data_IF_203560398168
#
_entry.id   IF_203560398168
#
_cell.length_a   1.000
_cell.length_b   1.000
_cell.length_c   1.000
_cell.angle_alpha   90.00
_cell.angle_beta   90.00
_cell.angle_gamma   90.00
#
_symmetry.space_group_name_H-M   'P 1'
#
loop_
_entity.id
_entity.type
_entity.pdbx_description
1 polymer ?
#
# COMPACT_ATOMS: atom_id res chain seq x y z
N UNK A 1 3.06 -60.54 -88.33
CA UNK A 1 2.82 -59.52 -87.49
C UNK A 1 2.64 -60.18 -86.26
N UNK A 2 4.27 -59.92 -85.45
CA UNK A 2 4.42 -60.80 -84.10
C UNK A 2 4.02 -59.42 -83.04
N UNK A 3 3.35 -60.14 -82.17
CA UNK A 3 3.10 -59.32 -80.64
C UNK A 3 4.64 -59.23 -80.18
N UNK A 4 4.78 -58.44 -79.40
CA UNK A 4 5.87 -58.89 -77.62
C UNK A 4 5.23 -57.72 -77.28
N UNK A 5 4.47 -57.36 -75.55
CA UNK A 5 4.59 -57.26 -74.45
C UNK A 5 5.17 -56.80 -74.06
N UNK A 6 5.54 -55.06 -73.84
CA UNK A 6 6.42 -54.81 -72.94
C UNK A 6 5.96 -54.91 -71.45
N UNK A 7 6.32 -55.91 -70.68
CA UNK A 7 6.23 -56.17 -69.40
C UNK A 7 6.97 -55.43 -68.43
N UNK A 8 5.75 -54.19 -67.78
CA UNK A 8 6.16 -53.45 -66.96
C UNK A 8 5.83 -53.66 -65.56
N UNK A 9 6.95 -54.20 -64.97
CA UNK A 9 7.97 -54.55 -63.76
C UNK A 9 7.67 -53.33 -62.69
N UNK A 10 6.54 -53.42 -62.16
CA UNK A 10 6.36 -52.39 -60.85
C UNK A 10 7.33 -52.87 -60.36
N UNK A 11 8.72 -52.49 -59.87
CA UNK A 11 9.43 -52.60 -58.46
C UNK A 11 8.83 -52.49 -57.55
N UNK A 12 7.93 -53.61 -56.74
CA UNK A 12 8.06 -52.91 -54.95
C UNK A 12 9.03 -53.13 -54.31
N UNK A 13 9.32 -51.76 -53.87
CA UNK A 13 9.98 -51.41 -52.85
C UNK A 13 9.49 -52.13 -51.87
N UNK A 14 9.44 -53.36 -51.39
CA UNK A 14 9.33 -53.69 -49.91
C UNK A 14 10.51 -52.41 -49.21
N UNK A 15 9.93 -51.64 -48.45
CA UNK A 15 10.65 -51.08 -47.10
C UNK A 15 10.27 -52.02 -46.22
N UNK A 16 11.82 -52.67 -45.84
CA UNK A 16 12.39 -53.15 -45.30
C UNK A 16 11.79 -52.81 -43.91
N UNK A 17 10.81 -53.77 -43.17
CA UNK A 17 10.29 -53.33 -41.91
C UNK A 17 11.83 -53.68 -40.91
N UNK A 18 12.79 -52.65 -40.80
CA UNK A 18 13.90 -53.29 -39.79
C UNK A 18 13.00 -52.72 -38.34
N UNK A 19 12.57 -53.64 -37.71
CA UNK A 19 12.41 -53.61 -35.94
C UNK A 19 13.41 -52.82 -35.57
N UNK A 20 13.42 -52.15 -33.95
CA UNK A 20 14.78 -51.51 -33.39
C UNK A 20 15.14 -52.45 -32.50
N UNK A 21 16.94 -52.59 -32.82
CA UNK A 21 17.40 -53.23 -31.53
C UNK A 21 17.11 -53.12 -30.24
N UNK A 22 17.36 -54.18 -29.40
CA UNK A 22 17.08 -53.85 -27.85
C UNK A 22 17.78 -53.11 -27.61
N UNK A 23 19.28 -52.91 -28.02
CA UNK A 23 20.42 -51.79 -27.88
C UNK A 23 20.18 -50.69 -28.13
N UNK A 24 19.53 -50.40 -29.18
CA UNK A 24 19.40 -49.11 -29.26
C UNK A 24 17.73 -48.52 -29.04
N UNK A 25 17.09 -49.21 -28.12
CA UNK A 25 16.28 -48.57 -27.60
C UNK A 25 16.71 -48.11 -26.07
N UNK A 26 17.79 -48.96 -25.76
CA UNK A 26 18.33 -48.31 -24.69
C UNK A 26 18.64 -47.93 -24.48
N UNK A 27 19.83 -47.46 -25.39
CA UNK A 27 20.61 -46.09 -25.48
C UNK A 27 19.60 -45.06 -25.98
N UNK A 28 18.85 -45.14 -26.79
CA UNK A 28 17.72 -43.97 -27.22
C UNK A 28 16.92 -43.26 -25.93
N UNK A 29 16.63 -44.49 -24.75
CA UNK A 29 16.13 -44.07 -23.71
C UNK A 29 16.87 -43.24 -22.46
N UNK A 30 18.14 -43.97 -22.50
CA UNK A 30 19.32 -43.18 -21.32
C UNK A 30 19.24 -42.00 -22.06
N UNK A 31 19.47 -41.47 -23.15
CA UNK A 31 20.05 -40.24 -23.76
C UNK A 31 18.74 -39.44 -23.66
N UNK A 32 17.45 -39.63 -23.80
CA UNK A 32 16.11 -39.05 -23.40
C UNK A 32 16.14 -38.84 -22.08
N UNK A 33 16.27 -39.85 -21.35
CA UNK A 33 16.50 -39.75 -19.90
C UNK A 33 17.34 -38.32 -19.16
N UNK A 34 18.23 -39.15 -20.09
CA UNK A 34 19.68 -37.12 -19.84
C UNK A 34 18.79 -35.87 -20.00
N UNK A 35 18.73 -35.84 -21.67
CA UNK A 35 17.69 -34.84 -21.83
C UNK A 35 16.58 -34.22 -20.88
N UNK A 36 15.92 -34.79 -20.84
CA UNK A 36 14.34 -34.76 -19.79
C UNK A 36 15.23 -34.45 -18.66
N UNK A 37 16.07 -34.66 -17.83
CA UNK A 37 16.34 -34.24 -16.57
C UNK A 37 16.81 -32.72 -16.45
N UNK A 38 17.70 -32.34 -17.74
CA UNK A 38 18.08 -31.39 -17.93
C UNK A 38 16.80 -29.98 -18.11
N UNK A 39 15.85 -30.39 -19.10
CA UNK A 39 14.52 -29.75 -18.81
C UNK A 39 13.51 -29.71 -18.13
N UNK A 40 13.57 -30.61 -17.01
CA UNK A 40 12.92 -30.71 -15.82
C UNK A 40 13.67 -30.03 -14.98
N UNK A 41 14.98 -29.80 -14.68
CA UNK A 41 15.74 -28.70 -14.11
C UNK A 41 15.02 -27.07 -14.39
N UNK A 42 14.94 -26.91 -15.71
CA UNK A 42 14.50 -25.76 -16.58
C UNK A 42 13.56 -25.53 -16.14
N UNK A 43 12.47 -26.27 -15.85
CA UNK A 43 10.89 -26.19 -15.98
C UNK A 43 10.98 -25.87 -14.58
N UNK A 44 11.46 -26.28 -13.22
CA UNK A 44 11.39 -26.17 -11.57
C UNK A 44 11.73 -24.68 -11.56
N UNK A 45 13.14 -24.03 -12.26
CA UNK A 45 13.90 -22.58 -12.43
C UNK A 45 12.88 -22.15 -12.94
N UNK A 46 12.26 -22.33 -13.86
CA UNK A 46 11.05 -21.57 -14.46
C UNK A 46 9.64 -21.03 -13.42
N UNK A 47 9.44 -22.35 -12.89
CA UNK A 47 8.24 -22.13 -11.82
C UNK A 47 8.80 -21.48 -10.71
N UNK A 48 9.79 -20.88 -10.19
CA UNK A 48 10.43 -20.49 -9.43
C UNK A 48 9.98 -19.18 -9.52
N UNK A 49 11.03 -18.79 -10.18
CA UNK A 49 11.08 -17.65 -11.10
C UNK A 49 9.48 -16.65 -11.58
N UNK A 50 8.67 -17.67 -11.64
CA UNK A 50 7.69 -17.38 -11.76
C UNK A 50 6.72 -16.64 -10.56
N UNK A 51 7.31 -17.86 -9.37
CA UNK A 51 6.64 -17.02 -8.27
C UNK A 51 7.17 -15.31 -7.33
N UNK A 52 8.65 -15.73 -7.66
CA UNK A 52 9.00 -14.80 -6.94
C UNK A 52 8.87 -13.38 -8.09
N UNK A 53 8.68 -13.22 -9.10
CA UNK A 53 8.33 -12.28 -10.10
C UNK A 53 7.02 -11.85 -9.83
N UNK A 54 5.78 -12.73 -8.74
CA UNK A 54 4.55 -12.18 -8.59
C UNK A 54 4.49 -11.62 -7.42
N UNK A 55 5.17 -12.00 -6.52
CA UNK A 55 5.51 -12.10 -5.18
C UNK A 55 6.45 -10.33 -5.34
N UNK A 56 7.27 -9.79 -6.31
CA UNK A 56 7.45 -9.18 -6.23
C UNK A 56 6.44 -7.75 -7.06
N UNK A 57 5.58 -8.26 -8.00
CA UNK A 57 4.41 -7.75 -8.57
C UNK A 57 3.86 -6.83 -7.39
N UNK A 58 3.55 -7.64 -6.56
CA UNK A 58 2.65 -7.83 -5.46
C UNK A 58 2.77 -6.45 -4.77
N UNK A 59 4.05 -6.81 -4.19
CA UNK A 59 4.35 -5.35 -3.37
C UNK A 59 4.49 -4.40 -4.36
N UNK A 60 4.71 -4.50 -5.27
CA UNK A 60 4.73 -2.99 -6.08
C UNK A 60 3.41 -2.34 -6.06
N UNK A 61 2.63 -3.39 -6.55
CA UNK A 61 0.83 -2.67 -6.30
C UNK A 61 0.35 -2.18 -5.43
N UNK A 62 0.36 -3.36 -4.35
CA UNK A 62 0.34 -2.66 -3.01
C UNK A 62 0.75 -1.87 -2.16
N UNK A 63 1.77 -1.17 -2.90
CA UNK A 63 3.07 0.00 -2.22
C UNK A 63 2.50 0.96 -2.96
N UNK A 64 1.86 0.94 -4.06
CA UNK A 64 1.74 2.30 -4.72
C UNK A 64 0.58 2.40 -4.14
N UNK A 65 -0.51 1.39 -4.21
CA UNK A 65 -2.22 1.77 -3.64
C UNK A 65 -1.91 2.39 -2.78
N UNK A 66 -1.55 1.98 -1.05
CA UNK A 66 -1.10 2.48 -0.43
C UNK A 66 -0.44 3.92 -0.43
N UNK A 67 0.75 4.53 -1.25
CA UNK A 67 1.32 5.70 -1.35
C UNK A 67 -0.08 6.58 -2.00
N UNK A 68 -0.40 6.18 -3.08
CA UNK A 68 -1.21 6.83 -3.75
C UNK A 68 -2.72 7.58 -3.19
N UNK A 69 -3.04 6.51 -2.14
CA UNK A 69 -4.16 6.88 -0.90
C UNK A 69 -4.03 7.85 -0.38
N UNK A 70 -2.42 7.67 0.76
CA UNK A 70 -2.16 8.56 1.26
C UNK A 70 -1.59 9.87 1.26
N UNK A 71 -1.31 10.33 -0.29
CA UNK A 71 -0.88 11.49 -1.11
C UNK A 71 -2.34 11.68 -1.64
N UNK A 72 -3.38 11.27 -2.13
CA UNK A 72 -4.32 12.03 -2.25
C UNK A 72 -5.12 12.32 -0.92
N UNK A 73 -5.14 12.18 0.26
CA UNK A 73 -5.85 12.23 1.34
C UNK A 73 -5.45 13.42 2.09
N UNK A 74 -3.51 13.03 1.78
CA UNK A 74 -3.13 14.17 2.36
C UNK A 74 -3.10 15.84 1.93
N UNK A 75 -3.53 15.60 0.27
CA UNK A 75 -3.68 16.99 -0.63
C UNK A 75 -4.18 17.80 -0.14
N UNK A 76 -5.94 16.92 0.72
CA UNK A 76 -6.69 17.84 0.62
C UNK A 76 -6.68 18.13 2.71
N UNK A 77 -5.70 17.77 3.19
CA UNK A 77 -5.31 18.25 4.55
C UNK A 77 -5.72 19.73 4.83
N UNK A 78 -6.80 20.68 6.06
CA UNK A 78 -6.61 21.99 5.46
C UNK A 78 -7.38 22.57 4.44
N UNK A 79 -8.12 21.63 3.37
CA UNK A 79 -9.21 22.19 2.68
C UNK A 79 -10.30 22.95 3.60
N UNK A 80 -10.32 24.00 3.14
CA UNK A 80 -11.43 25.00 3.78
C UNK A 80 -11.87 26.22 2.32
N UNK A 81 -13.06 25.59 1.32
CA UNK A 81 -13.25 26.52 0.70
C UNK A 81 -14.40 27.81 1.02
N UNK A 82 -14.70 27.95 2.53
CA UNK A 82 -15.56 28.47 2.69
C UNK A 82 -14.93 30.14 3.78
N UNK A 83 -13.96 29.86 4.17
CA UNK A 83 -13.08 30.44 5.17
C UNK A 83 -13.78 30.58 6.49
N UNK A 84 -14.30 29.61 7.13
CA UNK A 84 -14.67 29.09 8.45
C UNK A 84 -14.23 29.74 9.48
N UNK A 85 -15.32 30.99 9.93
CA UNK A 85 -14.36 31.51 10.74
C UNK A 85 -15.30 31.01 12.32
N UNK A 86 -14.96 29.49 12.04
CA UNK A 86 -15.49 28.72 13.26
C UNK A 86 -14.10 28.52 14.17
N UNK A 87 -14.50 28.07 15.37
CA UNK A 87 -13.75 27.49 16.32
C UNK A 87 -12.88 25.81 15.92
N UNK A 88 -13.63 25.07 14.34
CA UNK A 88 -13.24 24.00 14.13
C UNK A 88 -12.88 24.45 12.74
N UNK A 89 -11.51 25.00 12.47
CA UNK A 89 -10.96 25.27 10.92
C UNK A 89 -9.82 23.87 10.86
N UNK A 90 -10.64 23.33 9.12
CA UNK A 90 -9.64 22.22 8.66
C UNK A 90 -8.12 22.47 8.65
N UNK A 91 -7.62 21.57 9.24
CA UNK A 91 -6.00 21.48 9.57
C UNK A 91 -5.49 20.29 9.97
N UNK A 92 -4.35 19.76 10.12
CA UNK A 92 -3.61 18.97 11.13
C UNK A 92 -3.56 18.98 12.65
N UNK A 93 -4.25 18.49 12.72
CA UNK A 93 -4.40 18.14 14.73
C UNK A 93 -3.85 17.79 15.19
N UNK A 94 -3.19 16.48 14.52
CA UNK A 94 -1.88 15.45 14.99
C UNK A 94 -0.87 15.45 14.09
N UNK A 95 0.20 15.11 14.92
CA UNK A 95 1.15 14.54 13.75
C UNK A 95 2.40 14.12 14.37
N UNK A 96 2.55 12.43 14.15
CA UNK A 96 4.09 11.66 14.82
C UNK A 96 4.63 11.46 13.80
N UNK A 97 5.27 10.22 14.24
CA UNK A 97 6.19 9.52 13.45
C UNK A 97 5.59 8.47 12.55
N UNK A 98 4.21 7.81 12.58
CA UNK A 98 3.83 6.79 12.54
C UNK A 98 2.21 7.26 12.24
N UNK A 99 1.73 7.99 12.83
CA UNK A 99 0.97 8.23 12.51
C UNK A 99 0.35 9.93 12.41
N UNK A 100 -0.70 10.11 11.74
CA UNK A 100 -1.12 12.07 11.19
C UNK A 100 -2.85 11.69 11.04
N UNK A 101 -3.15 12.89 11.14
CA UNK A 101 -4.84 13.00 12.26
C UNK A 101 -4.54 14.53 11.35
N UNK A 102 -5.67 14.49 10.54
CA UNK A 102 -5.94 15.75 10.15
C UNK A 102 -7.72 15.96 9.32
N UNK A 103 -8.40 16.96 9.08
CA UNK A 103 -9.44 17.44 8.61
C UNK A 103 -9.40 18.04 7.29
N UNK A 104 -10.94 18.25 6.67
CA UNK A 104 -10.85 19.30 5.25
C UNK A 104 -12.52 19.15 5.45
N UNK A 105 -12.88 20.52 5.00
CA UNK A 105 -14.40 20.58 4.31
C UNK A 105 -14.98 20.32 3.43
N UNK A 106 -15.71 18.74 3.36
CA UNK A 106 -16.20 18.21 1.84
C UNK A 106 -17.33 17.99 1.78
N UNK A 107 -18.09 18.10 3.14
CA UNK A 107 -19.77 17.38 3.13
C UNK A 107 -19.74 18.72 3.99
N UNK A 108 -21.60 17.85 4.06
CA UNK A 108 -22.49 18.61 5.05
C UNK A 108 -23.53 19.77 3.96
N UNK A 109 -23.26 19.54 2.90
CA UNK A 109 -24.00 20.13 2.29
C UNK A 109 -24.64 19.77 1.12
N UNK A 110 -26.14 19.70 0.79
CA UNK A 110 -27.13 19.15 -0.71
C UNK A 110 -27.16 19.71 -1.72
N UNK A 111 -26.71 20.97 -1.26
CA UNK A 111 -26.40 21.98 -2.59
C UNK A 111 -25.52 22.94 -2.84
N UNK A 112 -24.82 23.18 -3.77
CA UNK A 112 -23.51 24.00 -3.98
C UNK A 112 -23.57 25.10 -3.53
N UNK A 113 -24.20 25.48 -2.87
CA UNK A 113 -24.11 27.14 -2.39
C UNK A 113 -23.36 27.54 -0.92
N UNK A 114 -23.61 28.89 -0.87
CA UNK A 114 -22.50 29.46 0.58
C UNK A 114 -23.01 28.57 1.59
N UNK A 115 -22.55 28.27 2.78
CA UNK A 115 -22.22 27.56 4.05
C UNK A 115 -23.70 28.44 4.67
N UNK A 116 -23.78 29.79 4.30
CA UNK A 116 -24.40 30.24 5.14
C UNK A 116 -26.06 30.31 4.91
N UNK A 117 -25.76 29.53 3.77
CA UNK A 117 -27.67 29.36 2.80
C UNK A 117 -27.74 27.90 2.56
N UNK A 118 -26.80 27.19 2.84
CA UNK A 118 -27.04 25.52 2.94
C UNK A 118 -28.07 24.64 3.76
N UNK A 119 -28.44 24.13 3.34
CA UNK A 119 -29.70 23.14 4.38
C UNK A 119 -28.25 22.12 4.71
N UNK A 120 -28.26 22.08 5.83
CA UNK A 120 -27.36 21.49 6.48
C UNK A 120 -27.34 19.66 6.66
N UNK A 121 -26.59 18.56 6.15
CA UNK A 121 -27.12 17.38 5.83
C UNK A 121 -25.88 16.51 5.85
N UNK A 122 -25.42 15.81 6.72
CA UNK A 122 -25.01 14.44 6.72
C UNK A 122 -24.43 14.11 5.94
N UNK A 123 -25.59 13.35 4.72
CA UNK A 123 -24.57 13.03 3.68
C UNK A 123 -24.68 14.20 2.35
N UNK A 124 -24.72 15.32 2.63
CA UNK A 124 -24.36 15.93 2.06
C UNK A 124 -23.25 16.25 0.88
N UNK A 125 -22.93 16.57 -0.19
CA UNK A 125 -22.39 15.97 -1.21
C UNK A 125 -21.25 17.63 -1.00
N UNK A 126 -21.34 18.85 -0.83
CA UNK A 126 -20.61 20.11 -0.76
C UNK A 126 -20.22 20.22 0.72
N UNK A 127 -19.09 21.18 1.21
CA UNK A 127 -18.52 21.99 1.89
C UNK A 127 -19.79 22.89 2.86
N UNK A 128 -20.04 22.44 4.52
CA UNK A 128 -21.12 23.31 4.39
C UNK A 128 -20.27 24.50 6.09
N UNK A 129 -19.05 24.36 6.07
CA UNK A 129 -18.42 25.47 6.75
C UNK A 129 -18.04 24.89 8.28
N UNK A 130 -18.34 23.88 8.32
CA UNK A 130 -17.83 22.66 9.60
C UNK A 130 -16.77 21.61 9.06
N UNK A 131 -16.51 20.98 10.38
CA UNK A 131 -15.83 19.71 9.99
C UNK A 131 -16.81 18.41 10.49
N UNK A 132 -18.05 18.56 10.93
CA UNK A 132 -18.64 17.65 11.64
C UNK A 132 -19.31 16.72 11.43
N UNK A 133 -19.09 16.63 9.51
CA UNK A 133 -19.44 15.55 8.90
C UNK A 133 -18.73 14.28 8.48
N UNK A 134 -19.47 13.23 8.56
CA UNK A 134 -18.63 12.15 7.64
C UNK A 134 -17.64 12.39 6.63
N UNK A 135 -15.94 11.66 7.17
CA UNK A 135 -15.04 11.26 5.30
C UNK A 135 -14.32 13.31 6.22
N UNK A 136 -14.54 13.79 6.83
CA UNK A 136 -14.11 15.25 7.10
C UNK A 136 -12.79 14.87 7.90
N UNK A 137 -12.78 14.17 8.93
CA UNK A 137 -11.64 13.86 9.71
C UNK A 137 -11.02 12.49 9.22
N UNK A 138 -9.75 12.34 9.09
CA UNK A 138 -9.00 11.21 8.40
C UNK A 138 -7.51 10.89 8.94
N UNK A 139 -7.54 9.57 9.58
CA UNK A 139 -6.30 9.12 10.10
C UNK A 139 -5.73 8.47 9.63
N UNK A 140 -4.12 8.40 9.13
CA UNK A 140 -3.56 7.26 9.27
C UNK A 140 -2.20 6.78 10.15
N UNK A 141 -2.21 5.35 10.25
CA UNK A 141 -1.57 4.70 11.12
C UNK A 141 -1.02 3.86 10.56
N UNK A 142 -0.02 3.20 11.43
CA UNK A 142 0.44 1.87 11.64
C UNK A 142 -0.35 1.00 12.49
N UNK A 143 -1.41 -0.16 12.49
CA UNK A 143 -1.40 -0.73 13.38
C UNK A 143 -0.93 -2.22 13.17
N UNK A 144 -0.93 -3.05 14.05
CA UNK A 144 -0.80 -4.28 14.32
C UNK A 144 -2.09 -5.28 14.53
N UNK A 145 -2.12 -5.93 13.13
CA UNK A 145 -3.71 -7.05 12.78
C UNK A 145 -3.36 -8.02 14.11
N UNK A 146 -4.70 -8.86 14.63
CA UNK A 146 -4.57 -9.94 15.36
C UNK A 146 -3.90 -11.28 15.14
N UNK A 147 -2.56 -11.08 13.95
CA UNK A 147 -2.07 -12.07 13.98
C UNK A 147 -0.38 -11.42 14.21
N UNK A 148 -0.28 -10.39 14.56
CA UNK A 148 0.81 -9.69 14.79
C UNK A 148 1.78 -8.94 13.71
N UNK A 149 0.79 -8.65 12.23
CA UNK A 149 1.27 -8.28 11.17
C UNK A 149 0.75 -6.99 11.37
N UNK A 150 2.13 -5.78 10.96
CA UNK A 150 1.69 -4.88 10.70
C UNK A 150 1.22 -4.29 9.84
N UNK A 151 0.24 -3.42 9.69
CA UNK A 151 -0.50 -2.90 8.44
C UNK A 151 -0.58 -1.47 8.30
N UNK A 152 -0.59 -0.79 7.16
CA UNK A 152 -1.26 0.90 7.44
C UNK A 152 -2.66 0.42 7.20
N UNK A 153 -2.89 1.32 8.30
CA UNK A 153 -4.64 1.61 8.81
C UNK A 153 -4.63 3.20 7.90
N UNK A 154 -6.44 3.29 7.56
CA UNK A 154 -6.86 4.22 7.18
C UNK A 154 -8.32 4.06 7.94
N UNK A 155 -8.78 5.40 8.49
CA UNK A 155 -10.09 5.77 9.09
C UNK A 155 -10.64 7.42 8.90
N UNK A 156 -11.71 6.98 8.18
CA UNK A 156 -12.15 7.81 8.12
C UNK A 156 -13.64 7.95 9.48
N UNK A 157 -13.06 9.43 10.59
CA UNK A 157 -14.47 9.37 11.02
C UNK A 157 -15.68 9.23 10.11
N UNK A 158 -16.89 9.26 10.70
CA UNK A 158 -18.35 9.37 10.21
C UNK A 158 -18.36 10.22 11.72
N UNK A 159 -18.52 11.94 10.77
CA UNK A 159 -18.99 13.09 11.30
C UNK A 159 -20.54 12.50 12.40
N UNK A 160 -20.69 12.82 13.59
CA UNK A 160 -21.63 12.24 14.40
C UNK A 160 -21.51 10.68 14.91
N UNK A 161 -21.41 10.75 16.21
CA UNK A 161 -22.28 10.62 17.37
C UNK A 161 -21.28 11.88 18.14
N UNK A 162 -22.15 13.25 18.36
CA UNK A 162 -21.94 13.68 19.41
C UNK A 162 -22.01 15.03 18.43
N UNK A 163 -23.16 15.65 18.35
CA UNK A 163 -23.74 17.34 17.58
C UNK A 163 -22.90 18.06 18.38
N UNK A 164 -22.40 19.27 18.17
CA UNK A 164 -21.55 20.05 18.90
C UNK A 164 -22.66 21.10 19.64
N UNK A 165 -23.91 21.11 19.45
CA UNK A 165 -24.92 21.70 19.87
C UNK A 165 -25.00 21.54 21.52
N UNK A 166 -24.83 20.46 21.91
CA UNK A 166 -24.52 20.26 23.83
C UNK A 166 -23.04 20.33 23.85
N UNK A 167 -22.77 21.40 24.50
CA UNK A 167 -21.50 22.32 25.05
C UNK A 167 -21.35 20.90 26.11
N UNK A 168 -19.79 20.86 25.44
CA UNK A 168 -19.17 20.06 26.33
C UNK A 168 -18.90 18.46 25.66
N UNK A 169 -19.35 18.48 23.88
CA UNK A 169 -18.82 17.57 23.40
C UNK A 169 -17.02 17.39 22.93
N UNK A 170 -16.90 16.29 23.39
CA UNK A 170 -15.30 16.12 23.24
C UNK A 170 -15.09 15.48 21.06
N UNK A 171 -14.20 16.53 20.41
CA UNK A 171 -13.67 15.72 19.37
C UNK A 171 -13.93 14.07 19.44
N UNK A 172 -14.77 13.68 18.85
CA UNK A 172 -14.54 12.01 18.78
C UNK A 172 -13.56 11.44 18.45
N UNK A 173 -12.50 12.19 17.86
CA UNK A 173 -11.17 11.85 17.60
C UNK A 173 -9.91 13.04 18.97
N UNK A 174 -10.13 12.06 19.72
CA UNK A 174 -9.28 13.03 20.80
C UNK A 174 -7.43 12.56 20.35
N UNK A 175 -6.24 13.36 20.00
CA UNK A 175 -4.86 13.22 20.24
C UNK A 175 -4.37 11.49 21.10
N UNK A 176 -5.46 12.04 22.63
CA UNK A 176 -4.24 11.29 23.33
C UNK A 176 -5.36 9.49 23.37
N UNK A 177 -6.00 9.07 22.57
CA UNK A 177 -6.42 8.05 22.26
C UNK A 177 -5.30 7.49 21.05
N UNK A 178 -4.85 8.05 20.60
CA UNK A 178 -3.88 7.57 19.43
C UNK A 178 -2.96 6.63 19.54
N UNK A 179 -2.18 7.67 21.03
CA UNK A 179 -0.69 7.14 21.18
C UNK A 179 -1.09 7.50 22.65
N UNK A 180 -1.58 6.79 23.64
CA UNK A 180 -2.71 6.64 25.12
C UNK A 180 -1.07 6.79 26.07
N UNK A 181 0.12 6.28 25.85
CA UNK A 181 1.63 5.80 25.93
C UNK A 181 2.36 7.19 25.65
N UNK A 182 2.24 7.87 25.15
CA UNK A 182 2.89 8.98 24.68
C UNK A 182 4.41 8.49 23.88
N UNK A 183 4.33 7.35 23.62
CA UNK A 183 5.43 6.51 22.81
C UNK A 183 5.48 7.16 21.67
N UNK A 184 4.84 8.20 21.17
CA UNK A 184 5.07 8.44 19.50
C UNK A 184 4.65 7.51 18.37
N UNK A 185 4.25 6.37 18.83
CA UNK A 185 2.82 5.09 17.87
C UNK A 185 1.56 5.26 18.33
N UNK A 186 0.94 5.04 17.54
CA UNK A 186 -0.45 4.20 17.73
C UNK A 186 -0.77 3.25 18.22
N UNK A 187 -1.12 2.95 19.58
CA UNK A 187 -1.43 1.83 20.05
C UNK A 187 -2.77 1.20 19.03
N UNK A 188 -2.12 -0.31 19.26
CA UNK A 188 -3.17 -0.94 18.71
C UNK A 188 -4.66 -1.34 19.26
N UNK A 189 -5.68 -1.63 18.18
CA UNK A 189 -7.15 -1.36 18.56
C UNK A 189 -7.34 -0.09 19.21
N UNK A 190 -7.10 0.75 18.90
CA UNK A 190 -7.79 2.11 19.46
C UNK A 190 -8.84 2.35 18.41
N UNK A 191 -10.10 2.53 18.89
CA UNK A 191 -11.12 2.37 18.23
C UNK A 191 -12.37 3.93 19.00
N UNK A 192 -12.89 4.84 18.22
CA UNK A 192 -13.48 5.63 18.17
C UNK A 192 -15.19 4.70 17.60
N UNK A 193 -15.88 5.02 18.64
CA UNK A 193 -17.76 4.93 18.05
C UNK A 193 -18.08 3.43 17.28
N UNK A 194 -17.43 3.35 16.22
CA UNK A 194 -18.39 2.26 15.13
C UNK A 194 -16.96 2.04 13.96
N UNK A 195 -15.66 2.51 13.78
CA UNK A 195 -14.96 2.53 12.93
C UNK A 195 -13.34 1.45 12.93
N UNK A 196 -13.55 0.60 12.65
CA UNK A 196 -12.16 -0.19 12.58
C UNK A 196 -11.57 0.05 11.52
N UNK A 197 -9.84 0.25 11.77
CA UNK A 197 -9.28 0.81 10.70
C UNK A 197 -8.87 -0.44 9.82
N UNK A 198 -8.96 0.54 8.17
CA UNK A 198 -9.28 -0.05 7.10
C UNK A 198 -7.59 -0.43 6.91
N UNK A 199 -7.25 -2.17 6.77
CA UNK A 199 -6.39 -2.65 6.03
C UNK A 199 -6.11 -2.05 4.32
N UNK A 200 -4.89 -1.04 4.15
CA UNK A 200 -4.60 -0.70 3.18
C UNK A 200 -3.47 -1.68 2.59
N UNK A 201 -2.58 -1.85 3.14
CA UNK A 201 -1.42 -2.55 2.95
C UNK A 201 -0.84 -3.24 4.20
N UNK A 202 0.07 -3.91 3.74
CA UNK A 202 1.43 -4.90 4.60
C UNK A 202 2.22 -3.64 4.61
N UNK A 203 2.75 -3.20 6.06
CA UNK A 203 4.17 -2.55 5.86
C UNK A 203 4.70 -2.92 7.17
N UNK A 204 5.87 -2.64 6.98
CA UNK A 204 7.02 -3.01 8.24
C UNK A 204 7.29 -1.66 9.18
N UNK A 205 7.61 -1.09 8.34
CA UNK A 205 7.59 0.37 8.96
C UNK A 205 7.40 1.88 8.16
N UNK A 206 6.68 2.73 8.67
CA UNK A 206 6.14 4.03 8.69
C UNK A 206 7.11 5.56 9.09
N UNK A 207 7.42 6.32 8.55
CA UNK A 207 8.01 7.53 9.07
C UNK A 207 7.38 8.56 8.18
N UNK A 208 6.95 9.91 8.94
CA UNK A 208 6.07 11.00 8.62
C UNK A 208 7.12 11.92 8.77
N UNK A 209 7.98 12.36 8.03
CA UNK A 209 9.28 13.56 8.19
C UNK A 209 8.64 15.00 7.70
N UNK A 210 8.44 15.72 9.29
CA UNK A 210 7.72 17.62 8.57
C UNK A 210 8.62 18.15 8.40
N UNK A 211 8.60 19.14 7.38
CA UNK A 211 9.02 20.08 7.18
C UNK A 211 8.08 21.51 7.60
N UNK A 212 8.37 22.37 8.20
CA UNK A 212 8.18 23.11 8.91
C UNK A 212 8.51 24.85 8.45
N UNK A 213 7.15 25.47 8.28
CA UNK A 213 7.38 26.98 7.86
C UNK A 213 8.27 27.86 8.83
N UNK A 214 8.74 27.60 10.17
CA UNK A 214 9.65 27.75 10.72
C UNK A 214 10.37 26.88 11.72
N UNK A 215 11.56 26.80 11.97
CA UNK A 215 12.34 26.02 12.50
C UNK A 215 12.72 24.34 11.89
N UNK A 216 13.41 23.61 12.70
CA UNK A 216 14.27 22.57 11.88
C UNK A 216 12.89 21.35 11.40
N UNK A 217 13.29 20.67 9.79
CA UNK A 217 12.09 19.78 9.81
C UNK A 217 12.74 18.36 10.93
N UNK A 218 11.52 17.71 11.80
CA UNK A 218 11.27 17.13 12.54
C UNK A 218 9.88 15.54 12.32
N UNK A 219 10.41 14.88 12.94
CA UNK A 219 9.21 13.57 12.87
C UNK A 219 8.23 13.82 14.29
N UNK A 220 8.41 15.12 15.15
CA UNK A 220 7.19 15.10 16.16
C UNK A 220 6.94 17.25 16.15
N UNK A 221 6.34 17.63 15.31
CA UNK A 221 6.11 18.98 15.14
C UNK A 221 5.48 18.96 16.66
N UNK A 222 5.70 20.10 17.11
CA UNK A 222 5.29 20.93 18.25
C UNK A 222 3.69 21.62 18.12
N UNK A 223 4.07 22.31 17.29
CA UNK A 223 2.96 23.19 16.10
C UNK A 223 2.50 22.45 15.35
N UNK A 224 1.31 21.73 14.99
CA UNK A 224 0.87 21.12 13.72
C UNK A 224 0.44 22.60 12.34
N UNK A 225 0.38 23.63 12.77
CA UNK A 225 -0.05 24.75 12.12
C UNK A 225 1.12 25.03 11.35
N UNK A 226 2.74 24.73 11.72
CA UNK A 226 3.81 25.32 11.14
C UNK A 226 4.03 24.43 9.81
N UNK A 227 3.09 22.89 9.96
CA UNK A 227 3.98 22.14 8.70
C UNK A 227 3.28 22.41 7.17
N UNK A 228 4.39 22.45 6.29
CA UNK A 228 4.14 22.58 5.02
C UNK A 228 4.18 21.44 4.09
N UNK A 229 4.71 20.27 4.47
CA UNK A 229 5.37 19.24 3.55
C UNK A 229 5.52 18.47 4.63
N UNK A 230 5.18 16.83 4.29
CA UNK A 230 5.58 15.69 4.68
C UNK A 230 6.33 14.77 3.44
N UNK A 231 7.63 14.42 4.06
CA UNK A 231 7.94 13.15 3.09
C UNK A 231 7.79 12.10 4.47
N UNK A 232 6.82 11.13 3.05
CA UNK A 232 6.50 9.43 3.36
C UNK A 232 7.50 8.63 2.98
N UNK A 233 8.00 8.13 4.25
CA UNK A 233 9.05 7.25 4.55
C UNK A 233 7.82 5.79 4.31
N UNK A 234 7.83 4.65 3.61
CA UNK A 234 7.08 3.63 3.53
C UNK A 234 7.76 2.63 3.54
N UNK A 235 8.15 1.38 4.24
CA UNK A 235 8.51 0.22 3.51
C UNK A 235 7.66 -0.66 3.89
N UNK A 236 7.58 -1.45 2.33
CA UNK A 236 6.25 -2.62 2.26
C UNK A 236 7.43 -3.96 2.30
N UNK A 237 6.72 -4.92 2.85
CA UNK A 237 6.99 -6.41 2.69
C UNK A 237 6.35 -7.44 2.08
N UNK A 238 7.21 -8.21 1.54
CA UNK A 238 6.21 -9.27 0.35
C UNK A 238 5.39 -9.74 1.65
N UNK A 239 4.05 -10.29 1.34
CA UNK A 239 3.60 -11.26 1.98
C UNK A 239 3.48 -13.19 1.65
N UNK A 240 4.80 -13.31 0.77
CA UNK A 240 5.33 -14.85 1.09
C UNK A 240 6.71 -14.82 0.90
N UNK A 241 7.66 -15.56 1.41
CA UNK A 241 8.95 -15.66 1.66
C UNK A 241 9.22 -15.93 -0.22
N UNK A 242 10.91 -15.35 -0.32
CA UNK A 242 11.23 -15.74 -1.74
C UNK A 242 12.42 -16.43 -1.11
N UNK A 243 12.44 -17.98 -1.59
CA UNK A 243 13.31 -18.41 -1.09
C UNK A 243 14.73 -18.88 -2.12
N UNK A 244 14.99 -17.92 -2.94
CA UNK A 244 15.83 -17.37 -3.64
C UNK A 244 16.40 -15.77 -2.95
N UNK A 245 15.95 -15.10 -2.83
CA UNK A 245 16.34 -13.92 -1.98
C UNK A 245 16.74 -14.16 -0.43
N UNK A 246 18.47 -13.77 -0.94
CA UNK A 246 19.23 -13.84 0.44
C UNK A 246 19.76 -12.19 1.29
N UNK A 247 18.54 -11.88 2.34
CA UNK A 247 18.52 -10.81 2.59
C UNK A 247 19.93 -10.71 3.80
N UNK A 248 21.14 -10.13 3.20
CA UNK A 248 22.37 -10.28 3.96
C UNK A 248 22.08 -8.58 4.07
N UNK A 249 21.50 -8.62 5.18
CA UNK A 249 21.93 -7.01 6.38
C UNK A 249 21.02 -5.88 4.94
N UNK A 250 20.02 -6.06 4.82
CA UNK A 250 19.36 -5.09 4.23
C UNK A 250 19.41 -3.85 5.03
N UNK A 251 19.49 -2.83 4.40
CA UNK A 251 19.30 -1.66 5.29
C UNK A 251 18.95 -0.51 4.73
N UNK A 252 17.21 0.03 5.25
CA UNK A 252 16.14 1.08 4.52
C UNK A 252 16.45 2.85 5.44
N UNK A 253 17.11 3.50 4.94
CA UNK A 253 17.35 4.53 5.23
C UNK A 253 16.21 5.88 5.08
N UNK A 254 15.26 6.15 6.09
CA UNK A 254 13.88 6.72 5.91
C UNK A 254 14.31 8.52 5.94
N UNK A 255 13.51 8.92 5.54
CA UNK A 255 13.42 10.39 5.06
C UNK A 255 14.65 11.41 5.59
N UNK A 256 13.91 11.17 7.24
CA UNK A 256 14.54 11.99 8.14
C UNK A 256 16.53 11.80 8.47
N UNK A 257 16.88 10.40 7.49
CA UNK A 257 18.03 10.33 7.86
C UNK A 257 18.17 9.31 9.01
N UNK A 258 17.18 9.68 10.01
CA UNK A 258 17.65 8.52 11.09
C UNK A 258 17.87 7.18 11.01
N UNK A 259 18.64 6.15 12.29
CA UNK A 259 19.17 5.52 12.09
C UNK A 259 18.20 4.34 10.98
N UNK A 260 18.84 3.79 10.40
CA UNK A 260 18.26 2.77 8.90
C UNK A 260 17.87 1.44 9.41
N UNK A 261 16.75 1.40 9.16
CA UNK A 261 15.62 0.23 9.25
C UNK A 261 16.79 -1.40 8.44
N UNK A 262 16.72 -2.34 10.29
CA UNK A 262 17.84 -3.29 10.00
C UNK A 262 17.50 -4.12 10.26
N UNK A 263 17.91 -5.60 10.29
CA UNK A 263 17.56 -6.54 11.31
C UNK A 263 16.41 -7.51 10.30
N UNK A 264 16.46 -7.62 9.11
CA UNK A 264 16.34 -8.13 8.29
C UNK A 264 16.52 -9.49 7.60
N UNK A 265 16.64 -10.61 8.40
CA UNK A 265 16.81 -11.62 8.18
C UNK A 265 16.24 -12.79 7.38
N UNK A 266 15.13 -12.70 7.01
CA UNK A 266 13.88 -13.27 7.09
C UNK A 266 13.24 -13.98 5.70
N UNK A 267 14.30 -13.79 4.29
CA UNK A 267 13.78 -14.06 3.35
C UNK A 267 12.83 -13.50 2.47
N UNK A 268 12.34 -12.40 3.20
CA UNK A 268 11.19 -11.57 2.71
C UNK A 268 11.42 -10.30 2.09
N UNK A 269 11.25 -10.16 0.72
CA UNK A 269 11.70 -8.70 0.14
C UNK A 269 10.52 -7.76 0.14
N UNK A 270 11.52 -6.44 0.77
CA UNK A 270 11.18 -5.30 1.40
C UNK A 270 11.32 -4.32 -0.22
N UNK A 271 10.83 -3.48 0.42
CA UNK A 271 10.45 -2.10 -0.69
C UNK A 271 10.67 -1.11 0.21
N UNK A 272 11.32 -0.04 -0.18
CA UNK A 272 11.21 1.36 0.26
C UNK A 272 11.12 2.51 -0.74
N UNK A 273 9.92 3.35 -0.38
CA UNK A 273 9.68 3.91 -0.68
C UNK A 273 9.04 5.49 -0.43
N UNK A 274 9.77 6.83 -0.64
CA UNK A 274 9.80 7.89 -0.56
C UNK A 274 9.42 8.64 -1.25
N UNK A 275 8.20 9.39 -0.43
CA UNK A 275 7.61 10.49 -1.58
C UNK A 275 7.24 12.00 -0.87
N UNK A 276 7.54 12.84 -1.03
CA UNK A 276 6.80 14.13 -0.85
C UNK A 276 5.38 14.66 -0.80
N UNK A 277 5.28 15.02 -0.01
CA UNK A 277 3.67 16.01 -0.19
C UNK A 277 3.41 17.33 0.35
N UNK A 278 3.26 18.30 -0.33
CA UNK A 278 2.98 19.47 -0.29
C UNK A 278 1.29 19.77 0.35
N UNK A 279 1.30 20.50 1.46
CA UNK A 279 0.06 20.77 2.30
C UNK A 279 -0.14 22.35 1.74
N UNK A 280 -1.44 21.97 0.30
CA UNK A 280 -1.77 23.38 -0.48
C UNK A 280 -2.33 24.11 0.57
N UNK A 281 -3.39 23.88 0.53
CA UNK A 281 -4.48 24.57 1.74
C UNK A 281 -4.18 24.75 3.17
N UNK A 282 -2.56 24.60 4.06
CA UNK A 282 -2.50 25.12 4.95
C UNK A 282 -1.41 26.68 4.99
N UNK A 283 -1.32 27.07 3.67
CA UNK A 283 -0.30 28.01 3.56
C UNK A 283 0.78 27.40 3.10
N UNK A 284 1.68 28.29 2.30
CA UNK A 284 3.05 27.57 1.72
C UNK A 284 3.93 28.52 2.31
#
# INVERSE_FOLDING_TARGET
>A
MNLIMSENRKTRYFASRAGFSLVEVLVTLALTGIIMSAVYAVYIASLQTGVSEENRVDLQQSQRFAMDLLMSQLRHAGYDKTDSSSANVPTIHAAGQDYIYFSADYSGCDQNVSPSTCTKSATGLFPDGDINDPGEHIVFCVFTDANGVKQLGFTNSDGIDGSPDSGNGTPDFVVGDIDTNNDGLADPGHSHGSVNHQAIAPVEELEFYYNLSSGAPTVFPADPELIRSVQISLLTRGEKEDKRYVSNSDSFTPASGAGPWTGYSDGFRRRLMIVEVNFRNMGL
#
